data_IF_378371682048
#
_entry.id   IF_378371682048
#
_cell.length_a   1.000
_cell.length_b   1.000
_cell.length_c   1.000
_cell.angle_alpha   90.00
_cell.angle_beta   90.00
_cell.angle_gamma   90.00
#
_symmetry.space_group_name_H-M   'P 1'
#
loop_
_entity.id
_entity.type
_entity.pdbx_description
1 polymer ?
#
# COMPACT_ATOMS: atom_id res chain seq x y z
N UNK A 1 36.54 -10.60 3.10
CA UNK A 1 34.96 -10.09 2.98
C UNK A 1 34.70 -10.40 4.48
N UNK A 2 33.66 -9.64 4.98
CA UNK A 2 33.12 -8.89 6.18
C UNK A 2 31.89 -9.73 6.33
N UNK A 3 32.24 -10.83 6.84
CA UNK A 3 30.50 -11.61 7.20
C UNK A 3 29.98 -10.16 8.63
N UNK A 4 29.51 -8.97 7.76
CA UNK A 4 28.80 -8.34 8.66
C UNK A 4 27.32 -9.06 8.91
N UNK A 5 27.01 -9.26 10.20
CA UNK A 5 25.41 -9.89 10.32
C UNK A 5 24.57 -8.86 9.50
N UNK A 6 23.86 -9.72 8.89
CA UNK A 6 22.36 -9.38 8.95
C UNK A 6 21.63 -8.91 9.60
N UNK A 7 21.34 -7.53 9.68
CA UNK A 7 20.45 -6.64 10.60
C UNK A 7 19.24 -8.09 10.58
N UNK A 8 18.79 -8.27 12.01
CA UNK A 8 17.33 -9.17 12.58
C UNK A 8 16.32 -8.21 11.59
N UNK A 9 15.58 -9.20 11.20
CA UNK A 9 14.12 -8.43 10.12
C UNK A 9 13.55 -8.07 11.96
N UNK A 10 12.88 -6.80 11.35
CA UNK A 10 11.83 -5.84 11.92
C UNK A 10 10.35 -6.83 12.42
N UNK A 11 10.40 -7.78 11.90
CA UNK A 11 9.25 -8.29 12.11
C UNK A 11 9.18 -9.52 11.82
N UNK A 12 8.81 -10.31 12.88
CA UNK A 12 8.99 -11.80 13.30
C UNK A 12 7.85 -12.96 12.54
N UNK A 13 7.75 -13.32 11.58
CA UNK A 13 6.87 -14.25 10.75
C UNK A 13 5.47 -14.94 11.22
N UNK A 14 6.32 -15.30 12.64
CA UNK A 14 5.15 -15.82 14.02
C UNK A 14 4.11 -15.76 14.35
N UNK A 15 4.21 -13.68 14.60
CA UNK A 15 3.31 -12.55 14.99
C UNK A 15 2.27 -12.58 13.81
N UNK A 16 2.48 -12.90 12.80
CA UNK A 16 1.30 -12.65 11.34
C UNK A 16 0.40 -14.39 11.27
N UNK A 17 1.59 -15.57 12.15
CA UNK A 17 0.31 -16.58 11.92
C UNK A 17 -1.09 -16.40 12.19
N UNK A 18 -1.55 -16.02 12.88
CA UNK A 18 -3.39 -15.44 13.45
C UNK A 18 -3.61 -15.42 11.70
N UNK A 19 -3.20 -14.08 11.45
CA UNK A 19 -3.82 -13.23 10.17
C UNK A 19 -3.58 -14.12 9.29
N UNK A 20 -2.84 -14.87 9.16
CA UNK A 20 -1.93 -15.93 8.01
C UNK A 20 -3.46 -17.15 8.18
N UNK A 21 -3.92 -17.49 8.98
CA UNK A 21 -5.25 -18.14 9.23
C UNK A 21 -6.17 -17.89 9.26
N UNK A 22 -6.57 -16.31 9.33
CA UNK A 22 -7.54 -15.69 8.47
C UNK A 22 -7.75 -15.52 6.81
N UNK A 23 -6.43 -14.96 6.65
CA UNK A 23 -6.52 -14.85 5.31
C UNK A 23 -7.28 -16.29 4.09
N UNK A 24 -6.37 -17.49 5.24
CA UNK A 24 -6.43 -18.84 4.88
C UNK A 24 -8.51 -18.69 4.62
N UNK A 25 -8.68 -19.05 5.52
CA UNK A 25 -10.41 -18.75 5.72
C UNK A 25 -11.25 -17.98 4.99
N UNK A 26 -10.82 -16.66 5.02
CA UNK A 26 -11.58 -15.77 4.05
C UNK A 26 -11.56 -16.10 2.62
N UNK A 27 -9.97 -16.69 2.48
CA UNK A 27 -9.34 -17.06 0.84
C UNK A 27 -10.46 -18.63 0.43
N UNK A 28 -10.79 -19.40 1.53
CA UNK A 28 -11.88 -20.87 1.50
C UNK A 28 -13.09 -20.32 0.68
N UNK A 29 -13.57 -19.18 1.68
CA UNK A 29 -14.60 -18.57 1.24
C UNK A 29 -15.62 -18.85 -0.09
N UNK A 30 -17.06 -19.41 -0.62
CA UNK A 30 -17.00 -18.82 -1.90
C UNK A 30 -17.13 -17.80 -2.01
N UNK A 31 -16.94 -17.08 -3.41
CA UNK A 31 -17.37 -15.83 -4.16
C UNK A 31 -18.76 -15.72 -4.53
N UNK A 32 -19.51 -15.18 -3.76
CA UNK A 32 -21.41 -14.56 -4.35
C UNK A 32 -21.31 -14.15 -5.23
N UNK A 33 -22.10 -13.97 -6.14
CA UNK A 33 -22.33 -13.13 -7.09
C UNK A 33 -22.76 -14.51 -8.29
N UNK A 34 -23.96 -13.45 -9.26
CA UNK A 34 -24.45 -13.94 -10.62
C UNK A 34 -25.36 -15.19 -9.92
N UNK A 35 -25.42 -16.01 -11.00
CA UNK A 35 -26.88 -17.32 -10.78
C UNK A 35 -26.22 -18.63 -9.63
N UNK A 36 -24.84 -18.17 -9.44
CA UNK A 36 -24.32 -19.40 -8.58
C UNK A 36 -23.13 -18.94 -8.02
N UNK A 37 -22.92 -19.10 -6.66
CA UNK A 37 -21.63 -19.05 -5.82
C UNK A 37 -19.79 -19.59 -6.96
N UNK A 38 -18.92 -19.08 -6.83
CA UNK A 38 -17.85 -19.02 -7.90
C UNK A 38 -16.98 -20.02 -6.42
N UNK A 39 -16.15 -20.87 -6.64
CA UNK A 39 -15.36 -21.44 -5.74
C UNK A 39 -14.30 -20.79 -5.14
N UNK A 40 -14.35 -20.99 -3.98
CA UNK A 40 -12.55 -19.88 -3.26
C UNK A 40 -11.24 -20.69 -3.28
N UNK A 41 -10.73 -20.79 -2.67
CA UNK A 41 -9.20 -21.27 -3.05
C UNK A 41 -8.66 -21.65 -1.36
N UNK A 42 -7.77 -22.68 -1.67
CA UNK A 42 -7.16 -23.41 -0.27
C UNK A 42 -5.94 -22.48 -0.18
N UNK A 43 -5.57 -21.52 0.54
CA UNK A 43 -4.43 -21.20 1.11
C UNK A 43 -3.77 -21.85 1.82
N UNK A 44 -4.26 -23.07 2.81
CA UNK A 44 -4.03 -23.49 4.19
C UNK A 44 -2.62 -24.49 3.61
N UNK A 45 -2.29 -24.79 2.48
CA UNK A 45 -0.88 -25.51 2.30
C UNK A 45 0.14 -24.15 2.46
N UNK A 46 0.07 -23.09 2.15
CA UNK A 46 0.94 -21.93 2.01
C UNK A 46 0.55 -21.22 3.21
N UNK A 47 0.46 -21.53 4.50
CA UNK A 47 -0.13 -20.71 5.93
C UNK A 47 1.39 -19.87 6.28
N UNK A 48 2.39 -20.75 6.32
CA UNK A 48 3.65 -20.35 6.86
C UNK A 48 4.44 -19.20 6.06
N UNK A 49 4.04 -19.73 4.69
CA UNK A 49 4.70 -18.88 3.57
C UNK A 49 3.96 -17.68 3.55
N UNK A 50 2.87 -17.75 3.96
CA UNK A 50 1.79 -16.29 3.96
C UNK A 50 2.38 -15.51 5.00
N UNK A 51 2.68 -16.05 6.55
CA UNK A 51 2.83 -15.40 7.52
C UNK A 51 4.66 -14.87 7.18
N UNK A 52 5.31 -15.31 6.44
CA UNK A 52 6.46 -14.71 5.96
C UNK A 52 6.36 -13.64 5.28
N UNK A 53 6.01 -14.08 4.29
CA UNK A 53 5.31 -13.06 3.31
C UNK A 53 4.70 -11.43 4.01
N UNK A 54 3.85 -11.19 5.06
CA UNK A 54 3.53 -10.55 5.87
C UNK A 54 4.28 -9.86 6.65
N UNK A 55 5.41 -10.56 6.95
CA UNK A 55 6.93 -10.15 7.52
C UNK A 55 7.24 -9.07 6.73
N UNK A 56 7.85 -9.76 5.71
CA UNK A 56 8.21 -8.58 4.78
C UNK A 56 7.69 -7.87 4.18
N UNK A 57 6.09 -7.53 3.81
CA UNK A 57 5.94 -6.00 3.55
C UNK A 57 5.30 -5.39 4.36
N UNK A 58 4.92 -5.63 5.93
CA UNK A 58 5.14 -5.02 6.69
C UNK A 58 6.33 -4.33 6.47
N UNK A 59 7.45 -4.50 6.94
CA UNK A 59 8.60 -4.00 6.52
C UNK A 59 8.82 -2.71 5.57
N UNK A 60 8.32 -3.13 4.27
CA UNK A 60 8.35 -2.73 3.13
C UNK A 60 7.84 -1.58 2.91
N UNK A 61 6.25 -2.06 3.88
CA UNK A 61 5.25 -0.81 3.70
C UNK A 61 5.23 0.27 4.70
N UNK A 62 6.45 0.35 6.29
CA UNK A 62 6.96 0.95 6.67
C UNK A 62 8.19 1.74 6.49
N UNK A 63 9.03 1.28 5.49
CA UNK A 63 9.51 2.24 4.77
C UNK A 63 9.11 2.91 3.74
N UNK A 64 8.47 2.26 2.58
CA UNK A 64 7.67 3.07 1.52
C UNK A 64 6.73 4.39 1.95
N UNK A 65 6.24 4.14 2.86
CA UNK A 65 5.35 4.89 3.61
C UNK A 65 6.14 5.95 4.54
N UNK A 66 7.59 5.92 5.18
CA UNK A 66 8.52 6.79 5.63
C UNK A 66 9.00 7.68 4.25
N UNK A 67 9.33 6.82 3.32
CA UNK A 67 9.93 7.60 1.97
C UNK A 67 8.40 8.56 1.42
N UNK A 68 7.36 8.06 1.37
CA UNK A 68 5.77 8.94 0.60
C UNK A 68 5.86 10.16 2.23
N UNK A 69 5.91 9.83 3.24
CA UNK A 69 5.51 11.20 4.33
C UNK A 69 6.65 11.99 3.97
N UNK A 70 8.02 11.85 4.12
CA UNK A 70 9.03 12.43 3.87
C UNK A 70 8.86 13.48 2.83
N UNK A 71 8.83 12.77 1.39
CA UNK A 71 8.43 13.38 0.49
C UNK A 71 7.38 14.36 0.23
N UNK A 72 6.79 14.08 1.27
CA UNK A 72 4.91 15.06 1.38
C UNK A 72 5.11 16.23 2.08
N UNK A 73 6.28 16.02 3.09
CA UNK A 73 6.09 16.82 3.65
C UNK A 73 6.51 18.10 3.00
N UNK A 74 6.04 19.53 3.07
CA UNK A 74 6.53 20.89 1.99
C UNK A 74 8.12 20.79 2.31
N UNK A 75 9.16 20.79 1.09
CA UNK A 75 10.37 21.01 1.01
C UNK A 75 10.35 22.63 1.47
N UNK A 76 12.10 23.01 1.76
CA UNK A 76 12.40 24.17 2.01
C UNK A 76 12.21 24.78 0.84
N UNK A 77 11.95 25.92 0.42
CA UNK A 77 12.58 27.04 -0.91
C UNK A 77 13.45 26.43 -1.19
N UNK A 78 13.87 26.05 -2.49
CA UNK A 78 15.50 26.31 -3.10
C UNK A 78 16.37 27.20 -3.13
N UNK A 79 15.51 28.49 -3.37
CA UNK A 79 16.00 30.14 -2.76
C UNK A 79 16.51 29.76 -1.32
N UNK A 80 17.67 30.04 -0.58
CA UNK A 80 17.39 29.94 0.71
C UNK A 80 17.24 31.85 1.86
N UNK A 81 17.13 32.61 0.39
CA UNK A 81 16.63 33.84 1.10
C UNK A 81 15.06 33.96 0.96
N UNK A 82 14.37 33.22 0.08
CA UNK A 82 12.98 33.38 0.48
C UNK A 82 12.44 32.38 1.58
N UNK A 83 13.27 31.57 2.55
CA UNK A 83 13.02 30.73 3.60
C UNK A 83 13.36 31.77 4.78
N UNK A 84 13.91 32.72 4.35
CA UNK A 84 14.12 33.85 5.50
C UNK A 84 13.21 35.19 5.53
N UNK A 85 12.37 35.05 4.33
CA UNK A 85 11.29 36.05 4.45
C UNK A 85 9.93 35.66 5.36
N UNK A 86 9.68 36.62 6.52
CA UNK A 86 9.23 36.53 7.26
C UNK A 86 7.60 36.68 7.43
N UNK A 87 7.09 36.83 5.59
CA UNK A 87 6.14 37.29 5.03
C UNK A 87 5.78 35.78 3.96
N UNK A 88 6.71 35.06 4.01
CA UNK A 88 7.02 33.42 3.01
C UNK A 88 5.44 32.68 4.87
N UNK A 89 5.35 31.23 4.40
CA UNK A 89 4.79 30.46 5.02
C UNK A 89 5.96 29.40 5.31
N UNK A 90 5.97 29.45 7.11
CA UNK A 90 7.39 28.84 7.67
C UNK A 90 7.30 27.63 6.98
N UNK A 91 8.68 27.49 6.98
CA UNK A 91 9.73 26.14 5.89
C UNK A 91 9.15 25.36 6.84
N UNK A 92 9.15 23.88 6.40
CA UNK A 92 8.43 22.54 6.94
C UNK A 92 9.88 22.42 7.82
N UNK A 93 10.84 22.84 7.42
CA UNK A 93 12.20 22.51 8.53
C UNK A 93 12.95 24.21 8.45
N UNK A 94 13.78 24.01 9.99
CA UNK A 94 14.37 25.19 10.39
C UNK A 94 15.98 24.55 10.64
N UNK A 95 16.71 25.52 9.98
CA UNK A 95 18.38 25.12 9.37
C UNK A 95 19.27 25.17 10.61
N UNK A 96 18.53 26.58 11.26
CA UNK A 96 19.73 27.47 12.55
C UNK A 96 21.29 27.84 11.73
N UNK A 97 21.88 28.04 12.26
CA UNK A 97 23.48 28.22 12.20
C UNK A 97 24.04 27.54 11.32
N UNK A 98 23.80 26.60 10.89
CA UNK A 98 24.73 25.29 10.26
C UNK A 98 24.09 25.12 8.78
N UNK A 99 24.08 26.30 8.19
CA UNK A 99 24.04 26.90 6.49
C UNK A 99 24.99 25.80 5.15
N UNK A 100 24.97 25.31 4.94
CA UNK A 100 25.19 24.52 3.62
C UNK A 100 26.03 25.73 2.75
N UNK A 101 27.65 25.46 2.73
CA UNK A 101 28.38 26.68 1.67
C UNK A 101 27.46 26.48 0.18
N UNK A 102 26.86 25.29 -0.25
CA UNK A 102 25.92 25.69 -1.66
C UNK A 102 24.50 24.82 -1.81
N UNK A 103 23.89 25.89 -0.67
CA UNK A 103 22.46 25.82 -1.10
C UNK A 103 21.81 24.78 -1.85
N UNK A 104 22.01 25.00 -3.44
CA UNK A 104 21.97 24.84 -4.11
C UNK A 104 21.59 23.09 -4.36
N UNK A 105 22.79 22.88 -4.30
CA UNK A 105 23.51 21.52 -4.21
C UNK A 105 23.45 20.65 -3.30
N UNK A 106 23.35 21.02 -1.94
CA UNK A 106 22.33 19.95 -0.72
C UNK A 106 21.28 20.61 -0.92
N UNK A 107 20.46 21.44 -1.75
CA UNK A 107 18.87 21.29 -1.92
C UNK A 107 18.65 20.01 -2.60
N UNK A 108 19.44 20.02 -3.60
CA UNK A 108 19.35 19.03 -5.20
C UNK A 108 19.46 17.22 -4.08
N UNK A 109 20.54 17.31 -3.26
CA UNK A 109 20.90 16.09 -2.89
C UNK A 109 20.08 15.91 -2.11
N UNK A 110 19.41 16.81 -0.88
CA UNK A 110 18.62 16.12 -0.12
C UNK A 110 16.69 16.16 -0.44
N UNK A 111 16.33 17.22 -1.09
CA UNK A 111 15.43 17.58 -1.58
C UNK A 111 14.64 17.20 -2.89
N UNK A 112 16.24 17.44 -3.71
CA UNK A 112 16.05 17.33 -5.30
C UNK A 112 14.97 15.67 -5.82
N UNK A 113 14.60 14.61 -5.20
CA UNK A 113 13.76 13.82 -5.19
C UNK A 113 12.48 14.59 -5.77
N UNK A 114 11.94 13.76 -6.34
CA UNK A 114 10.82 14.26 -7.66
C UNK A 114 9.50 14.27 -6.01
N UNK A 115 8.43 14.93 -5.81
CA UNK A 115 7.30 15.59 -4.71
C UNK A 115 6.52 14.19 -4.76
N UNK A 116 6.16 13.68 -3.81
CA UNK A 116 5.26 12.65 -3.49
C UNK A 116 4.18 13.06 -4.69
N UNK A 117 3.37 12.03 -5.37
CA UNK A 117 1.61 12.90 -5.52
C UNK A 117 0.86 12.15 -4.53
N UNK A 118 0.63 13.28 -3.64
CA UNK A 118 -0.76 12.95 -2.60
C UNK A 118 -1.87 13.06 -3.07
N UNK A 119 -2.28 11.95 -4.61
CA UNK A 119 -3.39 12.36 -5.66
C UNK A 119 -4.43 11.75 -4.52
N UNK A 120 -5.23 12.38 -5.05
CA UNK A 120 -6.66 12.19 -4.37
C UNK A 120 -6.57 10.57 -4.16
N UNK A 121 -6.18 9.98 -3.14
CA UNK A 121 -7.20 8.43 -2.83
C UNK A 121 -8.61 9.13 -2.52
N UNK A 122 -9.50 8.14 -2.95
CA UNK A 122 -10.86 8.03 -3.17
C UNK A 122 -11.61 7.97 -2.23
N UNK A 123 -11.97 8.72 -1.29
CA UNK A 123 -12.50 9.05 -0.06
C UNK A 123 -14.21 8.80 -0.65
N UNK A 124 -14.90 8.00 0.00
CA UNK A 124 -15.81 7.51 -0.66
C UNK A 124 -16.63 8.34 0.11
N UNK A 125 -17.44 9.86 -0.63
CA UNK A 125 -17.91 10.22 -0.08
C UNK A 125 -19.64 9.94 0.25
N UNK A 126 -19.70 8.69 1.18
CA UNK A 126 -20.31 7.73 1.47
C UNK A 126 -20.60 8.80 3.04
N UNK A 127 -21.61 9.65 2.87
CA UNK A 127 -21.99 10.02 4.30
C UNK A 127 -23.27 8.97 4.78
N UNK A 128 -22.67 7.83 5.54
CA UNK A 128 -23.07 6.89 6.32
C UNK A 128 -22.89 7.39 7.79
N UNK A 129 -24.14 7.67 8.97
CA UNK A 129 -23.75 7.68 9.93
C UNK A 129 -23.17 6.78 10.95
N UNK A 130 -22.69 5.76 10.12
CA UNK A 130 -22.14 4.47 10.95
C UNK A 130 -20.61 4.27 10.78
N UNK A 131 -19.89 5.63 9.59
CA UNK A 131 -18.54 5.19 9.74
C UNK A 131 -17.88 6.31 10.04
N UNK A 132 -17.22 7.09 10.71
CA UNK A 132 -16.67 8.91 11.01
C UNK A 132 -15.61 8.74 9.86
N UNK A 133 -16.01 10.01 9.12
CA UNK A 133 -15.16 10.77 8.06
C UNK A 133 -13.54 11.14 8.25
N UNK A 134 -12.78 10.07 7.77
CA UNK A 134 -11.56 10.38 8.26
C UNK A 134 -11.14 12.06 7.99
N UNK A 135 -10.20 12.54 8.50
CA UNK A 135 -9.50 13.69 7.54
C UNK A 135 -8.71 13.79 6.71
N UNK A 136 -7.98 12.87 6.33
CA UNK A 136 -7.29 12.37 4.96
C UNK A 136 -7.58 10.84 4.82
N UNK A 137 -8.11 10.22 3.58
CA UNK A 137 -7.10 9.06 3.41
C UNK A 137 -6.00 8.52 3.24
N UNK A 138 -5.99 7.35 3.93
CA UNK A 138 -4.72 6.48 3.83
C UNK A 138 -4.03 6.61 2.47
N UNK A 139 -2.61 6.19 2.29
CA UNK A 139 -1.63 6.88 1.28
C UNK A 139 -1.43 6.17 0.30
N UNK A 140 -2.32 5.84 -1.08
CA UNK A 140 -1.67 4.48 -1.82
C UNK A 140 -0.49 3.95 -2.26
N UNK A 141 0.35 5.31 -2.81
CA UNK A 141 1.73 4.74 -3.27
C UNK A 141 2.79 4.21 -2.58
N UNK A 142 2.51 3.46 -0.95
CA UNK A 142 3.45 2.93 0.11
C UNK A 142 2.85 1.53 -0.25
N UNK A 143 1.72 1.21 -0.63
CA UNK A 143 1.12 -0.95 -1.03
C UNK A 143 1.46 -0.76 -2.44
N UNK A 144 2.11 0.11 -3.36
CA UNK A 144 3.11 -0.59 -4.38
C UNK A 144 4.07 -1.71 -4.14
N UNK A 145 4.85 -1.19 -3.56
CA UNK A 145 5.92 -2.73 -3.12
C UNK A 145 5.03 -4.26 -2.80
N UNK A 146 4.13 -3.72 -1.83
CA UNK A 146 2.94 -4.98 -1.40
C UNK A 146 2.58 -5.84 -2.50
N UNK A 147 1.65 -4.75 -3.22
CA UNK A 147 1.26 -5.29 -4.52
C UNK A 147 2.29 -6.08 -5.43
N UNK A 148 3.39 -5.71 -5.92
CA UNK A 148 4.11 -6.81 -6.24
C UNK A 148 4.93 -7.59 -6.05
N UNK A 149 4.95 -7.75 -3.96
CA UNK A 149 5.72 -9.05 -3.54
C UNK A 149 3.77 -10.04 -3.49
N UNK A 150 2.78 -9.01 -3.52
CA UNK A 150 1.64 -10.27 -3.67
C UNK A 150 1.75 -11.36 -4.85
N UNK A 151 1.46 -10.00 -5.97
CA UNK A 151 1.71 -10.58 -7.51
C UNK A 151 2.83 -11.93 -7.49
N UNK A 152 3.86 -11.36 -6.99
CA UNK A 152 5.00 -12.69 -7.17
C UNK A 152 4.85 -13.66 -6.38
N UNK A 153 4.37 -14.17 -4.95
CA UNK A 153 4.28 -14.89 -3.96
C UNK A 153 3.05 -15.42 -4.72
N UNK A 154 1.91 -14.90 -4.97
CA UNK A 154 0.89 -15.84 -5.85
C UNK A 154 1.01 -16.79 -6.90
N UNK A 155 2.48 -16.20 -7.91
CA UNK A 155 2.41 -16.76 -9.22
C UNK A 155 3.40 -17.52 -8.37
N UNK A 156 4.27 -17.75 -7.61
CA UNK A 156 5.40 -18.82 -6.91
C UNK A 156 4.28 -19.86 -6.32
N UNK A 157 3.46 -19.20 -5.37
CA UNK A 157 2.71 -20.79 -4.54
C UNK A 157 1.46 -21.11 -5.37
N UNK A 158 0.52 -20.08 -5.58
CA UNK A 158 -0.72 -20.74 -6.42
C UNK A 158 -0.30 -20.91 -7.76
N UNK A 159 0.47 -20.25 -8.43
CA UNK A 159 0.51 -20.52 -9.92
C UNK A 159 -0.67 -19.86 -10.45
N UNK A 160 -0.12 -20.51 -12.00
CA UNK A 160 -1.11 -19.58 -12.97
C UNK A 160 -1.77 -20.92 -13.60
N UNK A 161 -1.78 -21.81 -12.49
CA UNK A 161 -2.75 -23.07 -13.27
C UNK A 161 -4.27 -23.51 -13.41
N UNK A 162 -4.92 -22.36 -13.34
CA UNK A 162 -6.63 -22.30 -13.49
C UNK A 162 -6.78 -20.96 -14.36
N UNK A 163 -6.00 -20.17 -14.80
CA UNK A 163 -5.79 -18.55 -15.35
C UNK A 163 -6.14 -17.85 -14.22
N UNK A 164 -6.54 -18.82 -13.00
CA UNK A 164 -6.15 -17.41 -11.90
C UNK A 164 -4.75 -16.59 -11.39
N UNK A 165 -4.45 -15.51 -12.75
CA UNK A 165 -3.91 -14.81 -12.08
C UNK A 165 -3.53 -13.80 -10.87
N UNK A 166 -2.84 -13.59 -10.15
CA UNK A 166 -3.38 -12.06 -9.29
C UNK A 166 -3.94 -10.80 -10.05
N UNK A 167 -5.29 -11.02 -9.51
CA UNK A 167 -6.06 -9.94 -10.38
C UNK A 167 -7.50 -10.13 -8.95
N UNK A 168 -6.87 -9.54 -8.45
CA UNK A 168 -7.78 -8.48 -7.34
C UNK A 168 -8.84 -7.67 -7.97
N UNK A 169 -10.23 -8.06 -7.33
CA UNK A 169 -11.78 -7.96 -7.90
C UNK A 169 -12.57 -8.01 -6.32
N UNK A 170 -12.96 -6.44 -6.08
CA UNK A 170 -14.13 -6.36 -4.99
C UNK A 170 -15.42 -6.17 -5.60
N UNK A 171 -15.80 -6.67 -4.81
CA UNK A 171 -17.46 -7.23 -5.51
C UNK A 171 -17.81 -6.43 -4.01
N UNK A 172 -19.35 -6.14 -4.60
CA UNK A 172 -20.07 -5.63 -3.85
C UNK A 172 -21.77 -6.29 -4.28
N UNK A 173 -22.47 -6.38 -3.39
CA UNK A 173 -24.15 -6.49 -3.98
C UNK A 173 -24.39 -5.83 -5.33
N UNK A 174 -24.75 -6.96 -5.75
CA UNK A 174 -25.29 -7.00 -7.05
C UNK A 174 -26.81 -5.97 -7.40
N UNK A 175 -27.44 -6.18 -6.01
CA UNK A 175 -29.13 -5.69 -6.01
C UNK A 175 -29.31 -4.64 -5.44
N UNK A 176 -28.01 -3.51 -4.88
CA UNK A 176 -27.53 -2.55 -3.84
C UNK A 176 -26.44 -2.10 -4.34
N UNK A 177 -26.59 -1.08 -5.30
CA UNK A 177 -24.93 -0.71 -5.88
C UNK A 177 -24.65 0.53 -5.07
N UNK A 178 -25.91 0.90 -3.79
CA UNK A 178 -24.84 2.06 -3.22
C UNK A 178 -23.84 1.13 -1.72
N UNK A 179 -24.75 0.08 -1.43
CA UNK A 179 -24.02 -0.96 -0.56
C UNK A 179 -21.80 -0.85 -0.78
N UNK A 180 -21.61 -0.81 0.16
CA UNK A 180 -20.23 -1.17 0.46
C UNK A 180 -19.81 -2.13 -0.19
N UNK A 181 -18.42 -2.13 -0.65
CA UNK A 181 -17.63 -3.64 -1.09
C UNK A 181 -17.63 -4.57 0.27
N UNK A 182 -17.97 -5.64 0.09
CA UNK A 182 -18.00 -6.90 0.81
C UNK A 182 -17.13 -8.15 0.26
N UNK A 183 -16.35 -8.61 1.23
CA UNK A 183 -15.42 -9.57 1.23
C UNK A 183 -16.38 -11.00 0.76
N UNK A 184 -17.44 -11.41 1.07
CA UNK A 184 -18.52 -11.95 0.30
C UNK A 184 -18.47 -12.03 -1.19
N UNK A 185 -18.50 -11.30 -1.85
CA UNK A 185 -18.71 -10.62 -3.52
C UNK A 185 -17.02 -10.64 -3.83
N UNK A 186 -15.97 -10.66 -2.95
CA UNK A 186 -14.90 -9.97 -3.54
C UNK A 186 -14.02 -11.67 -3.77
N UNK A 187 -13.01 -11.78 -4.90
CA UNK A 187 -12.41 -13.00 -5.00
C UNK A 187 -11.44 -13.19 -4.21
N UNK A 188 -10.87 -14.22 -4.20
CA UNK A 188 -9.75 -14.53 -3.08
C UNK A 188 -8.39 -13.53 -2.90
N UNK A 189 -7.83 -12.94 -4.15
CA UNK A 189 -6.96 -12.01 -4.31
C UNK A 189 -7.07 -10.75 -3.79
N UNK A 190 -8.65 -10.75 -3.98
CA UNK A 190 -8.72 -9.51 -3.06
C UNK A 190 -9.06 -9.35 -2.08
N UNK A 191 -9.78 -10.54 -0.98
CA UNK A 191 -9.64 -10.59 0.37
C UNK A 191 -8.65 -10.44 0.41
N UNK A 192 -7.51 -11.23 0.53
CA UNK A 192 -6.17 -11.12 0.53
C UNK A 192 -5.10 -9.69 0.61
N UNK A 193 -5.44 -9.05 -0.55
CA UNK A 193 -5.05 -7.32 -0.56
C UNK A 193 -5.70 -7.11 0.45
N UNK A 194 -6.78 -7.06 0.69
CA UNK A 194 -7.99 -6.09 2.05
C UNK A 194 -7.31 -6.27 3.24
N UNK A 195 -7.10 -8.07 3.30
CA UNK A 195 -7.02 -7.90 4.59
C UNK A 195 -5.43 -7.74 5.31
N UNK A 196 -4.75 -7.88 4.21
CA UNK A 196 -3.24 -7.58 4.18
C UNK A 196 -3.06 -6.09 4.67
N UNK A 197 -3.71 -4.53 3.82
CA UNK A 197 -3.22 -3.92 3.89
C UNK A 197 -4.03 -3.06 5.08
N UNK A 198 -5.59 -3.80 5.25
CA UNK A 198 -6.27 -3.17 7.19
C UNK A 198 -5.42 -3.65 7.93
N UNK A 199 -4.41 -4.95 7.82
CA UNK A 199 -3.47 -5.23 8.96
C UNK A 199 -2.38 -3.94 8.91
N UNK A 200 -2.19 -3.41 8.02
CA UNK A 200 -0.79 -2.27 7.33
C UNK A 200 -1.52 -1.12 7.88
N UNK A 201 -2.66 -0.90 7.79
CA UNK A 201 -3.27 0.40 7.83
C UNK A 201 -4.56 0.51 7.96
N UNK A 202 -5.07 0.51 9.08
CA UNK A 202 -7.19 0.37 9.41
C UNK A 202 -7.93 1.06 8.79
N UNK A 203 -7.24 2.21 7.97
CA UNK A 203 -7.80 3.55 7.40
C UNK A 203 -7.63 2.90 5.95
N UNK A 204 -7.17 1.54 5.80
CA UNK A 204 -7.38 1.46 4.18
C UNK A 204 -8.90 0.43 4.11
N UNK A 205 -9.89 0.83 2.81
CA UNK A 205 -10.87 0.39 2.46
C UNK A 205 -10.82 -0.29 1.32
N UNK A 206 -11.96 -1.41 1.46
CA UNK A 206 -11.71 -1.65 -0.21
C UNK A 206 -12.15 -0.95 -1.33
N UNK A 207 -12.55 0.09 -1.15
CA UNK A 207 -12.94 1.25 -2.29
C UNK A 207 -11.20 1.31 -2.34
N UNK A 208 -10.73 2.12 -1.38
CA UNK A 208 -9.35 2.75 -1.98
C UNK A 208 -8.30 1.27 -2.62
N UNK A 209 -8.62 0.69 -2.40
CA UNK A 209 -8.15 -0.87 -2.87
C UNK A 209 -8.14 -0.92 -4.17
N UNK A 210 -9.64 -0.84 -4.49
CA UNK A 210 -10.41 -1.19 -5.72
C UNK A 210 -9.62 -1.16 -7.37
N UNK A 211 -8.75 -0.22 -7.07
CA UNK A 211 -7.85 0.62 -8.37
C UNK A 211 -6.14 0.51 -8.33
N UNK A 212 -6.27 -0.23 -7.09
CA UNK A 212 -4.54 -0.08 -6.89
C UNK A 212 -3.97 -1.08 -7.87
N UNK A 213 -4.11 -2.17 -8.15
CA UNK A 213 -3.43 -3.26 -8.64
C UNK A 213 -3.28 -2.43 -10.31
N UNK A 214 -4.41 -1.81 -11.10
CA UNK A 214 -4.43 -1.32 -12.19
C UNK A 214 -3.29 -0.14 -11.92
N UNK A 215 -3.06 0.63 -10.64
CA UNK A 215 -2.23 2.04 -10.38
C UNK A 215 -0.82 1.60 -10.75
N UNK A 216 -0.22 0.44 -9.74
CA UNK A 216 0.92 -0.33 -9.72
C UNK A 216 1.09 -0.85 -11.10
N UNK A 217 0.22 -1.02 -12.43
CA UNK A 217 0.82 -1.60 -13.33
C UNK A 217 1.37 -0.53 -14.38
N UNK A 218 0.38 0.69 -14.35
CA UNK A 218 -0.19 1.78 -14.69
C UNK A 218 1.63 2.47 -14.71
N UNK A 219 2.20 2.26 -13.28
CA UNK A 219 2.98 3.26 -12.78
C UNK A 219 4.66 2.15 -12.97
N UNK A 220 4.43 1.29 -13.38
CA UNK A 220 5.44 0.29 -13.97
C UNK A 220 5.61 0.33 -15.46
N UNK A 221 4.96 1.02 -16.19
CA UNK A 221 4.65 0.68 -17.78
C UNK A 221 5.46 2.30 -17.81
N UNK A 222 5.08 3.07 -16.79
CA UNK A 222 5.09 4.70 -16.92
C UNK A 222 6.85 4.80 -16.33
N UNK A 223 7.06 4.00 -15.52
CA UNK A 223 8.78 3.75 -14.89
C UNK A 223 9.59 2.37 -16.07
N UNK A 224 9.17 2.52 -16.77
CA UNK A 224 9.90 1.45 -18.07
C UNK A 224 9.91 2.13 -19.22
N UNK A 225 9.21 3.33 -19.78
CA UNK A 225 9.47 4.16 -20.46
C UNK A 225 10.66 5.62 -20.32
N UNK A 226 10.55 5.72 -18.95
CA UNK A 226 11.56 6.78 -18.61
C UNK A 226 13.42 6.06 -18.12
N UNK A 227 13.58 4.81 -18.22
CA UNK A 227 14.28 4.43 -18.77
C UNK A 227 14.95 4.20 -19.88
#
# INVERSE_FOLDING_TARGET
MSDEPQPEPMYQPEAFRPLAAHIVEAARQPVLGGKSPRPGIDLGPHLDALAALMADVAEWYEVARDDWEARNVAPPNRDLERNLDPDEPEPGFDYGDAEPTDWAAFFDAFYGRADGNPGRNRQTHQRTDTKPWLPQPPPVPPLYPVVVALERWWKAKVGDKHGQRFSPRFGRDFFDKDRPYDLRYSNPPARLLWLIAERLDLHYTPENLSDLHKQVLRHRANAARKS
#
